data_IF_275970906738
#
_entry.id   IF_275970906738
#
_cell.length_a   1.000
_cell.length_b   1.000
_cell.length_c   1.000
_cell.angle_alpha   90.00
_cell.angle_beta   90.00
_cell.angle_gamma   90.00
#
_symmetry.space_group_name_H-M   'P 1'
#
loop_
_entity.id
_entity.type
_entity.pdbx_description
1 polymer ?
#
# COMPACT_ATOMS: atom_id res chain seq x y z
N UNK A 1 32.16 13.91 -3.35
CA UNK A 1 32.44 12.87 -2.29
C UNK A 1 30.90 12.35 -1.77
N UNK A 2 30.48 11.06 -2.78
CA UNK A 2 29.31 10.66 -2.84
C UNK A 2 29.46 9.87 -1.43
N UNK A 3 28.48 10.33 -0.37
CA UNK A 3 28.01 8.86 0.55
C UNK A 3 26.86 8.23 -0.42
N UNK A 4 27.76 7.13 -0.42
CA UNK A 4 26.70 5.71 -1.05
C UNK A 4 25.77 5.88 0.46
N UNK A 5 24.41 6.68 0.10
CA UNK A 5 23.46 6.27 0.92
C UNK A 5 23.08 4.47 0.61
N UNK A 6 23.61 3.43 1.56
CA UNK A 6 23.33 2.21 1.48
C UNK A 6 21.79 1.97 1.49
N UNK A 7 20.92 1.74 0.30
CA UNK A 7 19.37 1.45 0.67
C UNK A 7 19.37 0.41 1.14
N UNK A 8 18.55 0.88 2.56
CA UNK A 8 18.23 -0.21 3.41
C UNK A 8 16.92 -1.36 3.18
N UNK A 9 17.41 -2.25 2.82
CA UNK A 9 16.22 -3.46 2.06
C UNK A 9 15.55 -4.21 3.74
N UNK A 10 14.09 -4.13 4.15
CA UNK A 10 13.42 -4.98 5.18
C UNK A 10 12.63 -6.34 4.58
N UNK A 11 12.91 -7.57 4.75
CA UNK A 11 11.74 -8.59 4.40
C UNK A 11 10.40 -7.86 5.12
N UNK A 12 9.49 -8.05 4.05
CA UNK A 12 8.20 -8.04 4.22
C UNK A 12 7.02 -8.84 4.05
N UNK A 13 6.48 -9.53 4.78
CA UNK A 13 5.50 -10.69 4.29
C UNK A 13 4.21 -9.84 3.38
N UNK A 14 3.99 -10.57 1.99
CA UNK A 14 3.45 -10.10 1.43
C UNK A 14 1.89 -11.38 0.44
N UNK A 15 0.67 -10.82 0.36
CA UNK A 15 0.56 -11.30 -0.74
C UNK A 15 -0.71 -10.75 -1.57
N UNK A 16 -1.69 -11.78 -2.33
CA UNK A 16 -2.69 -10.35 -3.31
C UNK A 16 -3.56 -9.55 -2.15
N UNK A 17 -4.23 -9.91 -1.44
CA UNK A 17 -4.67 -9.59 -0.28
C UNK A 17 -4.42 -8.13 0.25
N UNK A 18 -3.75 -8.57 0.92
CA UNK A 18 -2.15 -7.42 1.67
C UNK A 18 -2.25 -6.48 0.82
N UNK A 19 -1.67 -6.76 -0.49
CA UNK A 19 -0.97 -5.90 -1.46
C UNK A 19 -2.60 -5.05 -1.87
N UNK A 20 -4.06 -5.72 -2.19
CA UNK A 20 -4.88 -5.37 -2.81
C UNK A 20 -5.21 -4.06 -1.84
N UNK A 21 -5.41 -4.13 -0.51
CA UNK A 21 -5.83 -3.39 0.70
C UNK A 21 -4.39 -2.25 0.36
N UNK A 22 -3.53 -2.42 0.73
CA UNK A 22 -2.74 -1.25 1.01
C UNK A 22 -2.93 0.01 -0.65
N UNK A 23 -3.27 -0.52 -1.64
CA UNK A 23 -4.13 0.03 -2.65
C UNK A 23 -5.42 0.73 -3.03
N UNK A 24 -6.22 -0.21 -2.19
CA UNK A 24 -7.58 0.54 -2.86
C UNK A 24 -7.70 1.85 -2.03
N UNK A 25 -8.20 2.97 -3.02
CA UNK A 25 -9.31 4.07 -2.17
C UNK A 25 -9.92 3.78 -1.61
N UNK A 26 -9.79 4.34 0.10
CA UNK A 26 -10.82 4.02 1.18
C UNK A 26 -11.42 5.02 1.58
N UNK A 27 -10.88 6.36 1.01
CA UNK A 27 -11.46 7.92 1.31
C UNK A 27 -12.69 8.62 0.00
N UNK A 28 -13.17 9.11 0.02
CA UNK A 28 -14.08 10.23 -0.75
C UNK A 28 -14.96 8.75 -1.47
N UNK A 29 -15.49 7.66 -0.54
CA UNK A 29 -16.47 6.79 -1.09
C UNK A 29 -17.48 7.02 -1.66
N UNK A 30 -18.49 6.75 -2.70
CA UNK A 30 -19.69 6.99 -3.06
C UNK A 30 -21.06 6.80 -1.86
N UNK A 31 -21.98 7.17 -1.77
CA UNK A 31 -22.73 7.04 -1.07
C UNK A 31 -23.24 5.48 -0.86
N UNK A 32 -23.28 4.83 -2.26
CA UNK A 32 -24.12 3.42 -2.49
C UNK A 32 -22.59 2.19 -1.87
N UNK A 33 -21.65 3.20 -1.57
CA UNK A 33 -20.99 2.26 -1.01
C UNK A 33 -20.22 2.46 0.43
N UNK A 34 -21.27 2.97 1.35
CA UNK A 34 -21.75 3.11 2.43
C UNK A 34 -22.92 3.09 3.21
N UNK A 35 -23.12 1.36 3.73
CA UNK A 35 -24.41 0.93 4.23
C UNK A 35 -25.36 1.62 5.20
N UNK A 36 -26.14 1.31 5.26
CA UNK A 36 -27.23 2.43 6.17
C UNK A 36 -26.99 2.39 7.73
N UNK A 37 -25.92 1.41 7.97
CA UNK A 37 -25.30 1.13 9.74
C UNK A 37 -24.11 2.47 9.56
N UNK A 38 -23.69 2.89 8.91
CA UNK A 38 -22.27 4.00 8.93
C UNK A 38 -21.20 2.83 8.19
N UNK A 39 -20.80 1.72 8.11
CA UNK A 39 -20.11 1.13 7.67
C UNK A 39 -19.85 1.05 6.52
N UNK A 40 -18.40 1.04 5.26
CA UNK A 40 -18.20 1.34 4.31
C UNK A 40 -17.81 0.24 3.48
N UNK A 41 -18.35 -0.56 2.07
CA UNK A 41 -18.17 -2.03 1.66
C UNK A 41 -17.16 -1.37 0.32
N UNK A 42 -16.30 -1.99 -0.02
CA UNK A 42 -15.39 -1.32 -0.89
C UNK A 42 -15.39 -2.60 -2.14
N UNK A 43 -15.71 -3.34 -3.03
CA UNK A 43 -15.26 -4.16 -3.83
C UNK A 43 -14.30 -3.98 -4.64
N UNK A 44 -13.37 -4.50 -4.11
CA UNK A 44 -11.80 -4.65 -4.63
C UNK A 44 -11.44 -5.24 -5.58
N UNK A 45 -12.12 -5.80 -6.86
CA UNK A 45 -12.12 -7.29 -7.46
C UNK A 45 -13.05 -8.01 -7.51
N UNK A 46 -12.77 -8.97 -7.96
CA UNK A 46 -14.01 -9.87 -8.04
C UNK A 46 -13.53 -11.09 -6.83
N UNK A 47 -12.35 -11.06 -6.09
CA UNK A 47 -12.02 -11.40 -4.85
C UNK A 47 -11.90 -11.06 -4.03
N UNK A 48 -11.95 -9.65 -3.45
CA UNK A 48 -11.60 -9.08 -2.31
C UNK A 48 -12.52 -8.21 -1.86
N UNK A 49 -13.70 -8.27 -1.05
CA UNK A 49 -14.19 -7.29 -0.55
C UNK A 49 -14.09 -6.95 0.69
N UNK A 50 -13.78 -5.50 1.06
CA UNK A 50 -13.17 -5.04 2.35
C UNK A 50 -13.87 -4.24 2.68
N UNK A 51 -14.58 -3.90 3.80
CA UNK A 51 -15.43 -3.57 5.16
C UNK A 51 -14.67 -2.80 6.16
N UNK A 52 -15.13 -0.88 6.20
CA UNK A 52 -14.07 -0.14 7.14
C UNK A 52 -15.61 -0.02 7.92
N UNK A 53 -15.49 -0.04 9.26
CA UNK A 53 -16.45 -0.46 10.23
C UNK A 53 -16.46 0.98 10.67
N UNK A 54 -17.33 1.78 10.85
CA UNK A 54 -17.48 2.91 11.45
C UNK A 54 -17.16 4.52 10.98
N UNK A 55 -17.40 4.10 9.61
CA UNK A 55 -17.11 4.60 8.66
C UNK A 55 -17.49 6.04 8.96
N UNK A 56 -19.01 5.95 8.78
CA UNK A 56 -19.93 7.18 8.88
C UNK A 56 -20.73 7.35 9.99
N UNK A 57 -21.25 8.21 10.51
CA UNK A 57 -22.71 8.33 11.39
C UNK A 57 -23.30 8.76 10.82
N UNK A 58 -25.03 8.72 11.57
CA UNK A 58 -25.97 9.45 11.31
C UNK A 58 -25.97 10.49 12.17
N UNK A 59 -25.97 12.28 12.11
CA UNK A 59 -25.83 13.17 12.76
C UNK A 59 -27.25 13.61 12.01
N UNK A 60 -28.70 14.25 12.90
CA UNK A 60 -29.67 14.89 12.76
C UNK A 60 -30.25 13.90 11.34
N UNK A 61 -30.30 12.79 11.27
CA UNK A 61 -30.81 12.43 10.09
C UNK A 61 -29.91 12.58 8.67
N UNK A 62 -28.64 12.95 8.66
CA UNK A 62 -27.97 13.19 7.51
C UNK A 62 -26.65 12.42 8.17
N UNK A 63 -26.22 11.64 6.98
CA UNK A 63 -24.77 10.62 7.24
C UNK A 63 -23.63 11.71 6.70
N UNK A 64 -22.43 11.50 8.13
CA UNK A 64 -21.75 12.33 7.96
C UNK A 64 -20.46 11.71 8.45
N UNK A 65 -19.21 11.53 7.69
CA UNK A 65 -17.87 11.14 7.86
C UNK A 65 -17.68 11.25 9.01
N UNK A 66 -17.34 10.53 9.73
CA UNK A 66 -16.58 10.79 11.01
C UNK A 66 -15.30 9.98 11.49
N UNK A 67 -14.89 8.81 10.76
CA UNK A 67 -13.90 8.76 10.72
C UNK A 67 -12.88 8.42 9.79
N UNK A 68 -14.17 8.31 8.23
CA UNK A 68 -13.63 7.76 7.44
C UNK A 68 -12.96 6.57 7.11
N UNK A 69 -12.02 6.76 5.68
CA UNK A 69 -11.11 5.78 4.99
C UNK A 69 -9.48 5.03 5.82
N UNK A 70 -8.71 4.74 5.27
CA UNK A 70 -7.42 4.52 5.74
C UNK A 70 -6.48 5.64 5.07
N UNK A 71 -5.63 6.14 5.95
CA UNK A 71 -4.83 6.86 5.31
C UNK A 71 -3.17 6.24 5.40
N UNK A 72 -2.90 7.32 4.31
CA UNK A 72 -1.28 6.52 3.72
C UNK A 72 -0.64 5.91 5.49
N UNK A 73 -0.67 6.58 6.32
CA UNK A 73 -0.28 6.29 7.36
C UNK A 73 -0.48 4.73 7.56
N UNK A 74 -1.33 4.54 7.70
CA UNK A 74 -2.32 3.35 8.54
C UNK A 74 -1.73 2.04 7.60
N UNK A 75 -1.48 2.30 6.42
CA UNK A 75 -0.61 1.13 5.84
C UNK A 75 0.42 1.18 5.47
N UNK A 76 1.36 2.17 6.19
CA UNK A 76 2.63 2.88 6.52
C UNK A 76 2.79 1.70 8.11
N UNK A 77 2.43 1.70 8.25
CA UNK A 77 2.33 1.28 10.11
C UNK A 77 1.82 -0.51 9.63
N UNK A 78 0.78 -0.70 8.99
CA UNK A 78 0.47 -2.15 8.74
C UNK A 78 1.85 -2.73 8.40
N UNK A 79 2.89 -2.26 7.67
CA UNK A 79 3.60 -2.61 6.69
C UNK A 79 5.02 -3.05 7.38
N UNK A 80 5.10 -2.00 8.62
CA UNK A 80 5.91 -1.81 9.39
C UNK A 80 5.43 -3.23 10.74
N UNK A 81 4.44 -3.57 10.82
CA UNK A 81 3.69 -4.46 11.42
C UNK A 81 4.19 -5.51 10.81
N UNK A 82 4.02 -5.93 9.24
CA UNK A 82 4.30 -7.15 8.69
C UNK A 82 5.82 -7.30 8.74
N UNK A 83 6.35 -6.62 8.10
CA UNK A 83 8.12 -6.41 8.73
C UNK A 83 8.40 -6.86 10.01
N UNK A 84 7.94 -6.78 11.16
CA UNK A 84 7.84 -7.17 12.16
C UNK A 84 7.65 -8.79 12.37
N UNK A 85 6.61 -9.25 11.98
CA UNK A 85 5.91 -10.28 11.94
C UNK A 85 6.73 -11.11 10.81
N UNK A 86 7.36 -10.76 10.01
CA UNK A 86 8.57 -11.36 8.84
C UNK A 86 9.55 -11.88 9.89
N UNK A 87 9.99 -10.79 10.65
CA UNK A 87 11.39 -11.27 11.48
C UNK A 87 10.91 -12.32 12.76
N UNK A 88 9.85 -12.53 13.46
CA UNK A 88 9.93 -12.69 14.76
C UNK A 88 8.37 -13.76 14.43
N UNK A 89 7.62 -13.89 13.77
CA UNK A 89 6.39 -15.15 13.75
C UNK A 89 5.55 -15.06 14.12
N UNK A 90 5.38 -13.98 15.22
CA UNK A 90 4.47 -13.67 16.17
C UNK A 90 3.49 -13.37 15.86
N UNK A 91 2.03 -13.44 17.14
CA UNK A 91 0.59 -13.42 16.95
C UNK A 91 0.74 -11.95 17.34
N UNK A 92 1.32 -11.62 18.25
CA UNK A 92 1.65 -10.41 19.20
C UNK A 92 2.82 -9.35 18.56
N UNK A 93 2.85 -9.07 17.82
CA UNK A 93 3.69 -7.96 17.65
C UNK A 93 4.13 -6.75 18.73
N UNK A 94 5.68 -7.33 19.44
CA UNK A 94 5.76 -5.90 20.21
C UNK A 94 7.30 -5.11 19.45
N UNK A 95 6.94 -3.93 18.98
CA UNK A 95 7.84 -2.75 18.90
C UNK A 95 8.19 -1.92 19.74
N UNK A 96 9.32 -1.65 19.79
CA UNK A 96 9.65 -0.72 20.02
C UNK A 96 9.44 0.93 19.32
N UNK A 97 8.77 1.61 20.32
CA UNK A 97 8.61 3.17 19.58
C UNK A 97 9.28 3.99 18.86
N UNK A 98 11.02 4.00 19.79
CA UNK A 98 11.95 4.13 19.12
C UNK A 98 12.39 3.43 17.68
N UNK A 99 11.71 2.08 17.49
CA UNK A 99 12.31 1.88 16.44
C UNK A 99 11.65 2.18 15.22
N UNK A 100 10.06 2.17 15.64
CA UNK A 100 9.16 2.49 14.71
C UNK A 100 9.21 4.15 14.37
N UNK A 101 9.65 4.79 15.22
CA UNK A 101 10.58 6.79 14.91
C UNK A 101 11.51 6.10 14.02
N UNK A 102 12.17 5.25 14.35
CA UNK A 102 13.64 5.05 13.30
C UNK A 102 13.42 4.82 11.35
N UNK A 103 12.37 3.64 11.41
CA UNK A 103 11.43 3.44 10.37
C UNK A 103 10.83 4.63 9.41
N UNK A 104 10.34 4.90 10.14
CA UNK A 104 9.47 6.31 9.52
C UNK A 104 10.23 7.32 9.76
N UNK A 105 11.75 7.87 10.50
CA UNK A 105 12.22 8.98 10.21
C UNK A 105 11.89 10.14 10.66
N UNK A 106 10.92 9.93 12.03
CA UNK A 106 10.00 10.85 12.97
C UNK A 106 11.22 11.23 14.52
N UNK A 107 11.11 12.38 14.57
CA UNK A 107 11.68 13.11 15.33
C UNK A 107 10.98 12.98 16.61
N UNK A 108 9.65 13.58 16.97
CA UNK A 108 9.00 13.86 17.50
C UNK A 108 8.24 12.25 18.34
N UNK A 109 7.80 12.02 19.51
CA UNK A 109 7.72 11.28 20.12
C UNK A 109 6.23 11.33 20.18
N UNK A 110 5.40 12.77 20.48
CA UNK A 110 4.17 12.53 20.80
C UNK A 110 3.62 12.69 19.41
N UNK A 111 3.95 12.73 18.37
CA UNK A 111 3.13 12.59 17.27
C UNK A 111 3.30 10.92 16.86
N UNK A 112 4.76 10.89 16.95
CA UNK A 112 4.94 9.11 16.42
C UNK A 112 3.88 7.98 17.59
N UNK A 113 3.80 8.55 18.70
CA UNK A 113 2.84 8.03 19.35
C UNK A 113 1.03 8.14 19.33
N UNK A 114 1.19 9.44 18.78
CA UNK A 114 -0.21 9.89 18.32
C UNK A 114 -0.93 8.78 17.02
N UNK A 115 0.94 9.15 16.06
CA UNK A 115 0.58 8.03 14.85
C UNK A 115 0.05 6.60 14.74
N UNK A 116 0.79 6.46 15.46
CA UNK A 116 0.60 4.38 16.22
C UNK A 116 -0.69 4.35 16.81
N UNK A 117 -1.31 5.53 17.27
CA UNK A 117 -3.08 5.59 18.65
C UNK A 117 -3.72 5.47 17.28
N UNK A 118 -4.00 6.51 16.42
CA UNK A 118 -4.89 6.47 15.26
C UNK A 118 -4.90 5.22 14.28
N UNK A 119 -3.73 5.32 14.11
CA UNK A 119 -3.63 4.05 13.25
C UNK A 119 -3.68 2.18 13.33
N UNK A 120 -3.47 1.99 15.00
CA UNK A 120 -4.10 0.97 15.75
C UNK A 120 -6.23 0.95 15.60
N UNK A 121 -6.62 2.31 15.58
CA UNK A 121 -7.81 2.32 15.92
C UNK A 121 -7.89 2.41 14.48
N UNK A 122 -7.86 2.64 13.18
CA UNK A 122 -7.80 2.16 12.23
C UNK A 122 -7.80 1.24 11.40
N UNK A 123 -6.87 0.19 11.86
CA UNK A 123 -6.82 -1.11 11.46
C UNK A 123 -7.82 -2.11 12.14
N UNK A 124 -7.95 -1.34 13.43
CA UNK A 124 -9.29 -2.36 13.74
C UNK A 124 -10.55 -2.60 13.33
N UNK A 125 -10.65 -1.78 12.78
CA UNK A 125 -11.80 -1.26 11.76
C UNK A 125 -12.09 -2.06 10.76
N UNK A 126 -11.13 -2.91 10.64
CA UNK A 126 -10.76 -3.45 9.01
C UNK A 126 -11.06 -4.78 9.15
N UNK A 127 -12.19 -5.37 8.50
CA UNK A 127 -12.36 -6.63 7.95
C UNK A 127 -12.29 -6.82 6.25
N UNK A 128 -12.55 -8.04 5.65
CA UNK A 128 -12.48 -8.42 4.83
C UNK A 128 -13.13 -9.91 4.78
N UNK A 129 -14.00 -9.97 3.66
CA UNK A 129 -14.65 -11.21 3.34
C UNK A 129 -13.59 -12.66 3.40
N UNK A 130 -14.44 -13.58 4.46
CA UNK A 130 -13.70 -14.74 3.66
C UNK A 130 -14.35 -15.61 2.51
N UNK A 131 -13.80 -16.24 1.82
CA UNK A 131 -14.28 -17.14 0.60
C UNK A 131 -14.02 -18.13 0.74
N UNK A 132 -15.04 -19.14 0.48
CA UNK A 132 -14.61 -20.30 -0.15
C UNK A 132 -15.07 -21.28 -1.31
N UNK A 133 -14.17 -21.64 -2.35
CA UNK A 133 -14.62 -22.22 -3.32
C UNK A 133 -15.44 -23.61 -3.51
N UNK A 134 -16.64 -23.29 -3.75
CA UNK A 134 -17.46 -24.81 -3.97
C UNK A 134 -18.06 -24.83 -5.46
N UNK A 135 -17.57 -25.97 -5.92
CA UNK A 135 -18.24 -26.16 -7.32
C UNK A 135 -17.15 -25.70 -8.48
N UNK A 136 -16.27 -24.50 -7.75
CA UNK A 136 -15.40 -23.62 -8.74
C UNK A 136 -16.13 -22.33 -8.54
N UNK A 137 -16.99 -21.79 -8.01
CA UNK A 137 -17.51 -20.44 -7.51
C UNK A 137 -17.26 -20.17 -5.94
N UNK A 138 -16.33 -18.73 -6.01
CA UNK A 138 -16.23 -18.26 -4.89
C UNK A 138 -17.20 -17.76 -3.91
N UNK A 139 -17.27 -18.20 -3.38
CA UNK A 139 -18.84 -17.52 -2.53
C UNK A 139 -17.93 -17.25 -0.43
N UNK A 140 -19.35 -16.15 -0.57
CA UNK A 140 -19.04 -15.85 0.97
C UNK A 140 -18.98 -16.68 2.08
N UNK A 141 -18.34 -16.95 3.08
CA UNK A 141 -17.96 -17.92 4.05
C UNK A 141 -17.74 -17.49 4.87
N UNK A 142 -17.36 -15.71 5.65
CA UNK A 142 -17.53 -14.76 6.55
C UNK A 142 -16.43 -13.68 6.76
N UNK A 143 -15.96 -13.08 7.54
CA UNK A 143 -15.15 -12.07 7.65
C UNK A 143 -13.64 -12.67 8.58
N UNK A 144 -13.01 -11.92 8.14
CA UNK A 144 -11.77 -11.80 8.37
C UNK A 144 -11.30 -10.28 9.41
N UNK A 145 -10.50 -10.55 10.07
CA UNK A 145 -10.26 -9.29 10.84
C UNK A 145 -9.01 -8.70 10.35
N UNK A 146 -7.99 -7.97 10.84
CA UNK A 146 -6.63 -8.07 10.76
C UNK A 146 -6.00 -7.92 12.65
N UNK A 147 -7.14 -7.07 13.01
CA UNK A 147 -6.88 -6.94 14.40
C UNK A 147 -7.41 -7.96 15.27
N UNK A 148 -7.27 -8.40 16.01
CA UNK A 148 -7.18 -9.32 17.38
C UNK A 148 -8.02 -8.62 18.51
N UNK A 149 -8.02 -7.72 18.55
CA UNK A 149 -8.44 -7.05 19.97
C UNK A 149 -7.49 -6.34 21.15
N UNK A 150 -6.13 -6.55 20.79
CA UNK A 150 -5.24 -5.94 21.27
C UNK A 150 -4.52 -4.80 21.12
N UNK A 151 -4.89 -3.71 21.08
CA UNK A 151 -3.66 -2.61 20.59
C UNK A 151 -3.14 -1.56 21.62
N UNK A 152 -2.12 -1.52 21.65
CA UNK A 152 -1.75 -0.53 22.69
C UNK A 152 -0.04 0.15 22.95
N UNK A 153 -0.36 1.07 23.32
CA UNK A 153 1.56 1.45 23.90
C UNK A 153 1.67 1.47 25.31
N UNK A 154 2.67 0.74 26.01
CA UNK A 154 3.08 0.79 27.27
C UNK A 154 4.61 0.80 27.00
N UNK A 155 4.82 1.59 28.32
CA UNK A 155 6.81 1.70 28.66
C UNK A 155 7.30 1.81 27.23
N UNK A 156 6.86 2.67 26.68
CA UNK A 156 7.84 2.77 25.04
C UNK A 156 7.68 1.87 24.39
N UNK A 157 6.84 0.89 24.30
CA UNK A 157 6.82 -0.27 23.57
C UNK A 157 4.92 -0.40 23.35
N UNK A 158 5.03 -0.73 21.46
CA UNK A 158 4.04 -0.76 20.66
C UNK A 158 3.51 -2.47 20.95
N UNK A 159 2.00 -2.42 21.30
CA UNK A 159 1.74 -4.08 21.10
C UNK A 159 0.56 -3.93 20.17
N UNK A 160 0.64 -4.84 19.02
CA UNK A 160 -0.07 -5.17 18.40
C UNK A 160 -0.96 -6.63 18.00
N UNK A 161 -2.25 -7.06 18.49
CA UNK A 161 -2.44 -8.41 18.37
C UNK A 161 -2.85 -8.32 16.66
N UNK A 162 -2.62 -9.34 15.90
CA UNK A 162 -3.07 -9.74 15.04
C UNK A 162 -4.05 -10.91 15.29
N UNK A 163 -5.75 -10.80 14.64
CA UNK A 163 -6.27 -12.17 14.41
C UNK A 163 -5.83 -13.12 13.83
N UNK A 164 -6.08 -14.19 15.16
CA UNK A 164 -5.57 -15.50 14.44
C UNK A 164 -5.73 -16.04 13.27
N UNK A 165 -6.78 -15.83 12.77
CA UNK A 165 -7.35 -16.24 11.11
C UNK A 165 -6.52 -15.58 10.15
N UNK A 166 -6.53 -14.16 10.26
CA UNK A 166 -5.26 -13.35 9.50
C UNK A 166 -3.39 -13.73 9.62
N UNK A 167 -3.60 -14.24 10.96
CA UNK A 167 -1.78 -14.68 11.23
C UNK A 167 -1.67 -16.00 10.75
N UNK A 168 -2.59 -17.14 10.98
CA UNK A 168 -2.76 -17.95 10.31
C UNK A 168 -1.87 -17.84 8.62
N UNK A 169 -2.98 -17.32 7.99
CA UNK A 169 -2.88 -16.55 6.82
C UNK A 169 -1.37 -16.19 6.52
N UNK A 170 -0.71 -15.35 7.32
CA UNK A 170 0.46 -14.66 7.14
C UNK A 170 2.02 -15.61 7.49
N UNK A 171 1.52 -17.27 8.47
CA UNK A 171 2.18 -17.65 8.14
C UNK A 171 2.66 -18.48 6.80
N UNK A 172 1.83 -18.75 6.06
CA UNK A 172 2.02 -19.07 4.70
C UNK A 172 1.96 -18.38 3.55
N UNK A 173 1.89 -16.68 3.75
CA UNK A 173 2.29 -15.79 2.64
C UNK A 173 3.49 -15.36 2.27
N UNK A 174 4.28 -15.18 1.21
CA UNK A 174 5.34 -14.88 0.51
C UNK A 174 5.85 -14.05 0.81
N UNK A 175 7.06 -13.58 0.91
CA UNK A 175 8.04 -12.59 1.38
C UNK A 175 8.29 -11.81 -0.14
N UNK A 176 9.07 -10.59 0.32
CA UNK A 176 9.93 -9.63 -0.58
C UNK A 176 10.37 -8.80 -0.06
N UNK A 177 11.80 -8.45 -0.17
CA UNK A 177 12.26 -7.29 -0.44
C UNK A 177 12.25 -5.63 -0.42
N UNK A 178 11.89 -4.90 0.70
CA UNK A 178 11.03 -3.76 -0.10
C UNK A 178 11.79 -2.82 0.75
N UNK A 179 11.93 -1.49 0.09
CA UNK A 179 13.00 -0.59 0.14
C UNK A 179 12.38 0.07 1.73
N UNK A 180 13.33 0.51 2.97
CA UNK A 180 13.37 1.29 3.99
C UNK A 180 13.40 2.37 3.88
N UNK A 181 13.12 3.30 2.35
CA UNK A 181 12.97 4.33 2.30
C UNK A 181 11.94 4.81 1.98
N UNK A 182 10.86 3.36 1.64
CA UNK A 182 9.08 3.71 1.35
C UNK A 182 8.67 4.37 2.67
N UNK A 183 8.97 3.54 3.70
CA UNK A 183 8.53 4.03 4.79
C UNK A 183 9.09 5.33 5.99
N UNK A 184 9.87 6.26 4.74
CA UNK A 184 10.05 7.60 5.07
C UNK A 184 9.06 8.41 4.11
N UNK A 185 8.33 7.75 3.28
CA UNK A 185 7.47 8.73 2.00
C UNK A 185 6.75 9.55 3.09
N UNK A 186 6.38 10.63 2.54
CA UNK A 186 6.00 11.97 2.93
C UNK A 186 4.41 11.55 2.65
N UNK A 187 3.64 11.03 3.38
CA UNK A 187 1.96 10.17 3.51
C UNK A 187 1.15 11.03 2.62
N UNK A 188 1.44 12.34 2.56
CA UNK A 188 0.43 13.17 1.20
C UNK A 188 0.95 12.83 -0.13
N UNK A 189 1.74 12.43 0.00
CA UNK A 189 2.59 12.39 -2.04
C UNK A 189 2.16 10.97 -2.28
N UNK A 190 2.67 10.61 -3.61
CA UNK A 190 2.60 9.54 -4.00
C UNK A 190 3.66 8.56 -3.99
N UNK A 191 4.53 8.69 -3.22
CA UNK A 191 6.15 8.01 -3.30
C UNK A 191 5.68 6.68 -2.32
N UNK A 192 4.88 6.40 -1.52
CA UNK A 192 4.52 5.34 -1.04
C UNK A 192 3.94 4.32 -1.86
N UNK A 193 2.80 4.74 -2.49
CA UNK A 193 2.46 4.09 -3.28
C UNK A 193 2.82 3.52 -4.39
N UNK A 194 4.23 4.72 -4.98
CA UNK A 194 4.55 3.95 -6.15
C UNK A 194 5.80 3.25 -5.60
N UNK A 195 6.81 3.44 -4.78
CA UNK A 195 8.15 2.79 -3.89
C UNK A 195 7.55 1.00 -3.59
N UNK A 196 6.30 0.97 -2.82
CA UNK A 196 6.10 -0.28 -2.58
C UNK A 196 5.08 -0.92 -3.87
N UNK A 197 4.26 -0.68 -4.77
CA UNK A 197 4.08 -1.40 -5.75
C UNK A 197 5.41 -1.75 -6.67
N UNK A 198 6.25 -0.96 -7.07
CA UNK A 198 7.73 -0.98 -7.73
C UNK A 198 8.33 -2.21 -6.93
N UNK A 199 8.55 -2.37 -5.95
CA UNK A 199 8.89 -3.54 -4.92
C UNK A 199 7.87 -4.87 -5.33
N UNK A 200 6.79 -5.03 -5.06
CA UNK A 200 6.02 -5.61 -5.36
C UNK A 200 6.01 -6.33 -6.59
N UNK A 201 6.07 -5.69 -7.87
CA UNK A 201 6.55 -5.49 -9.14
C UNK A 201 7.33 -6.25 -9.53
N UNK A 202 8.62 -6.19 -8.79
CA UNK A 202 9.54 -6.86 -9.18
C UNK A 202 9.62 -8.14 -8.53
N UNK A 203 9.46 -8.45 -7.00
CA UNK A 203 9.00 -10.00 -6.64
C UNK A 203 8.54 -10.26 -7.30
N UNK A 204 6.68 -10.06 -8.24
CA UNK A 204 6.09 -11.01 -8.94
C UNK A 204 6.91 -11.26 -10.50
N UNK A 205 7.68 -10.92 -10.74
CA UNK A 205 8.39 -10.84 -12.22
C UNK A 205 9.56 -10.84 -11.98
N UNK A 206 9.97 -11.15 -10.89
CA UNK A 206 11.59 -11.64 -10.67
C UNK A 206 11.86 -13.16 -11.42
N UNK A 207 12.72 -13.30 -12.49
CA UNK A 207 13.27 -14.28 -13.26
C UNK A 207 12.56 -14.14 -14.72
N UNK A 208 11.55 -13.22 -14.79
CA UNK A 208 11.59 -12.94 -15.81
C UNK A 208 11.93 -12.21 -17.47
N UNK A 209 11.37 -11.88 -18.58
CA UNK A 209 11.97 -11.02 -19.13
C UNK A 209 11.29 -9.41 -18.95
N UNK A 210 10.27 -9.54 -18.23
CA UNK A 210 9.51 -8.10 -18.21
C UNK A 210 9.67 -7.44 -16.73
N UNK A 211 10.65 -8.25 -16.12
CA UNK A 211 11.05 -7.54 -14.43
C UNK A 211 11.59 -6.23 -14.70
N UNK A 212 11.37 -6.14 -15.40
CA UNK A 212 12.24 -4.20 -15.09
C UNK A 212 11.18 -2.91 -15.67
N UNK A 213 9.83 -3.92 -16.06
CA UNK A 213 9.21 -2.87 -17.28
C UNK A 213 7.58 -3.07 -16.37
N UNK A 214 7.16 -1.36 -16.14
CA UNK A 214 6.08 -1.02 -15.61
C UNK A 214 5.35 -0.09 -16.14
N UNK A 215 4.10 -0.46 -17.05
CA UNK A 215 3.42 0.44 -17.88
C UNK A 215 3.07 1.26 -16.42
N UNK A 216 2.89 3.03 -17.02
CA UNK A 216 2.48 3.88 -16.46
C UNK A 216 0.58 3.66 -16.20
N UNK A 217 0.18 3.52 -17.02
CA UNK A 217 -1.26 2.95 -16.49
C UNK A 217 -1.29 2.34 -15.09
N UNK A 218 -0.61 0.90 -15.20
CA UNK A 218 -0.19 -0.18 -14.02
C UNK A 218 -0.14 1.01 -12.71
N UNK A 219 0.94 1.65 -12.89
CA UNK A 219 1.66 2.31 -11.59
C UNK A 219 0.31 3.28 -11.32
N UNK A 220 -0.49 3.91 -11.99
CA UNK A 220 -1.38 5.18 -12.05
C UNK A 220 -2.79 4.42 -11.29
N UNK A 221 -3.01 2.79 -11.78
CA UNK A 221 -4.13 2.10 -10.84
C UNK A 221 -3.77 1.46 -9.60
N UNK A 222 -2.50 1.63 -9.68
CA UNK A 222 -2.32 1.54 -8.14
C UNK A 222 -2.04 2.58 -7.09
N UNK A 223 -2.45 3.79 -7.47
CA UNK A 223 -1.83 4.87 -6.84
C UNK A 223 -3.29 5.72 -6.11
N UNK A 224 -3.97 5.38 -5.17
CA UNK A 224 -5.22 5.93 -4.89
C UNK A 224 -5.39 7.08 -4.61
N UNK A 225 -4.46 7.98 -4.44
CA UNK A 225 -4.29 9.38 -3.98
C UNK A 225 -4.07 10.20 -5.40
N UNK A 226 -3.92 9.75 -6.99
CA UNK A 226 -3.49 10.60 -7.54
C UNK A 226 -5.25 10.55 -8.32
N UNK A 227 -5.69 11.39 -8.64
CA UNK A 227 -7.19 11.73 -9.32
C UNK A 227 -6.89 10.87 -10.41
N UNK A 228 -8.02 10.50 -11.35
CA UNK A 228 -8.17 9.71 -12.36
C UNK A 228 -8.29 10.88 -13.27
N UNK A 229 -8.42 10.41 -14.71
CA UNK A 229 -8.85 11.30 -15.56
C UNK A 229 -10.37 12.18 -15.75
N UNK A 230 -11.02 11.03 -15.24
CA UNK A 230 -12.45 11.83 -14.95
C UNK A 230 -12.47 12.69 -13.97
N UNK A 231 -11.80 12.10 -12.75
CA UNK A 231 -11.93 13.11 -11.52
C UNK A 231 -11.47 14.64 -12.17
N UNK A 232 -10.36 14.63 -12.69
CA UNK A 232 -9.69 15.95 -13.20
C UNK A 232 -10.55 16.15 -14.23
N UNK A 233 -11.53 15.91 -15.35
CA UNK A 233 -12.27 16.33 -16.31
C UNK A 233 -13.25 16.78 -15.52
N UNK A 234 -14.27 16.47 -14.92
CA UNK A 234 -15.14 16.77 -14.12
C UNK A 234 -15.37 18.13 -13.36
N UNK A 235 -13.93 18.55 -13.28
CA UNK A 235 -13.76 19.84 -12.46
C UNK A 235 -13.03 20.87 -13.25
N UNK A 236 -11.72 21.05 -13.17
CA UNK A 236 -10.70 22.15 -13.73
C UNK A 236 -10.02 21.83 -15.11
N UNK A 237 -9.83 20.43 -15.55
CA UNK A 237 -9.56 19.60 -16.66
C UNK A 237 -7.75 20.21 -16.57
N UNK A 238 -7.44 20.16 -15.79
CA UNK A 238 -5.53 20.78 -15.76
C UNK A 238 -5.10 19.26 -15.59
N UNK A 239 -5.23 18.25 -16.42
CA UNK A 239 -5.16 17.37 -16.58
C UNK A 239 -3.12 17.22 -16.46
N UNK A 240 -2.37 18.07 -16.60
CA UNK A 240 -0.94 17.96 -16.60
C UNK A 240 -0.42 18.21 -15.18
N UNK A 241 -1.28 18.94 -14.62
CA UNK A 241 -0.62 19.81 -13.43
C UNK A 241 -1.45 18.59 -12.38
N UNK A 242 -2.38 17.71 -12.36
CA UNK A 242 -2.77 17.28 -11.08
C UNK A 242 -2.85 15.87 -11.35
N UNK A 243 -2.16 15.37 -12.43
CA UNK A 243 -1.78 13.78 -12.82
C UNK A 243 0.17 13.35 -13.30
N UNK A 244 0.04 14.54 -14.20
CA UNK A 244 1.62 14.19 -15.19
C UNK A 244 3.01 14.65 -14.04
N UNK A 245 2.60 15.94 -13.62
CA UNK A 245 3.80 16.47 -12.86
C UNK A 245 3.78 16.08 -11.17
N UNK A 246 2.53 15.91 -10.95
CA UNK A 246 2.70 15.12 -9.70
C UNK A 246 2.89 13.97 -9.39
N UNK A 247 2.89 13.03 -10.48
CA UNK A 247 3.12 11.65 -10.90
C UNK A 247 4.95 11.73 -10.86
N UNK A 248 5.71 12.32 -11.98
CA UNK A 248 7.16 12.83 -12.08
C UNK A 248 7.73 13.01 -10.58
N UNK A 249 6.94 14.37 -10.12
CA UNK A 249 7.82 15.13 -8.62
C UNK A 249 8.18 13.86 -7.80
N UNK A 250 6.75 12.85 -7.55
CA UNK A 250 6.79 12.01 -6.68
C UNK A 250 7.28 10.85 -6.48
N UNK A 251 7.70 10.16 -8.08
CA UNK A 251 8.48 9.46 -8.46
C UNK A 251 10.14 9.44 -8.46
N UNK A 252 10.55 10.92 -8.44
CA UNK A 252 12.01 11.48 -8.48
C UNK A 252 12.36 11.21 -7.18
N UNK A 253 11.42 11.10 -6.23
CA UNK A 253 11.80 11.28 -4.88
C UNK A 253 12.28 9.60 -4.32
N UNK A 254 11.93 8.92 -5.12
CA UNK A 254 12.47 7.40 -5.00
C UNK A 254 13.78 6.98 -5.41
N UNK A 255 14.65 7.06 -4.26
CA UNK A 255 15.97 7.33 -4.01
C UNK A 255 16.38 5.70 -4.31
N UNK A 256 15.95 4.87 -4.40
CA UNK A 256 16.05 3.55 -4.36
C UNK A 256 16.41 2.66 -5.63
N UNK A 257 15.86 3.55 -6.60
CA UNK A 257 15.84 3.19 -7.70
C UNK A 257 16.22 4.18 -9.37
N UNK A 258 16.56 4.18 -10.29
CA UNK A 258 16.47 4.71 -10.96
C UNK A 258 15.89 4.10 -12.58
N UNK A 259 16.00 5.11 -13.15
CA UNK A 259 14.37 4.72 -14.26
C UNK A 259 14.32 5.58 -15.44
N UNK A 260 13.91 4.97 -16.67
CA UNK A 260 14.02 5.69 -17.75
C UNK A 260 12.44 5.36 -18.50
N UNK A 261 11.63 6.34 -19.16
CA UNK A 261 10.43 6.65 -19.70
C UNK A 261 10.09 6.51 -21.08
N UNK A 262 10.23 5.23 -21.53
CA UNK A 262 9.41 4.85 -22.75
C UNK A 262 8.58 5.05 -23.36
N UNK A 263 8.28 5.44 -24.56
CA UNK A 263 6.80 5.38 -25.22
C UNK A 263 6.94 4.39 -25.77
N UNK A 264 5.50 4.72 -26.67
CA UNK A 264 5.26 3.32 -27.25
C UNK A 264 6.32 2.63 -28.33
N UNK A 265 6.89 2.90 -29.14
CA UNK A 265 7.73 3.12 -29.93
C UNK A 265 9.35 2.64 -29.37
N UNK A 266 9.54 2.60 -27.94
CA UNK A 266 10.42 1.88 -27.19
C UNK A 266 11.47 2.90 -27.45
N UNK A 267 11.10 4.38 -27.43
CA UNK A 267 12.42 5.63 -27.52
C UNK A 267 12.26 6.06 -26.12
N UNK A 268 13.62 6.37 -25.73
CA UNK A 268 13.49 7.25 -24.59
C UNK A 268 12.92 8.33 -25.04
N UNK A 269 11.93 9.01 -23.55
CA UNK A 269 11.40 10.27 -23.66
C UNK A 269 12.48 10.95 -22.38
N UNK A 270 13.22 12.36 -22.57
CA UNK A 270 13.76 13.29 -22.23
C UNK A 270 13.17 13.72 -21.25
N UNK A 271 11.96 14.50 -21.74
CA UNK A 271 10.52 15.24 -20.50
C UNK A 271 9.57 14.78 -20.88
N UNK A 272 9.18 13.92 -20.33
CA UNK A 272 8.11 12.92 -19.97
C UNK A 272 7.03 13.74 -19.24
N UNK A 273 7.21 14.95 -18.49
CA UNK A 273 6.62 16.24 -17.52
C UNK A 273 5.74 17.13 -18.67
N UNK A 274 6.10 17.23 -19.88
CA UNK A 274 5.70 17.82 -21.40
C UNK A 274 4.53 16.97 -21.65
N UNK A 275 4.16 15.69 -21.81
CA UNK A 275 3.50 15.15 -23.11
C UNK A 275 1.98 15.01 -21.92
N UNK A 276 1.21 15.04 -23.66
CA UNK A 276 0.35 14.90 -23.58
C UNK A 276 -0.43 13.60 -22.49
N UNK A 277 -1.32 13.72 -22.05
CA UNK A 277 -2.15 12.59 -21.31
C UNK A 277 -2.05 11.03 -21.74
N UNK A 278 -2.78 11.32 -23.11
CA UNK A 278 -2.82 10.14 -24.16
C UNK A 278 -1.27 9.68 -24.06
N UNK A 279 -0.24 10.52 -24.71
CA UNK A 279 0.92 9.80 -25.00
C UNK A 279 1.53 8.90 -23.17
N UNK A 280 1.77 10.02 -22.48
CA UNK A 280 1.75 9.60 -20.91
C UNK A 280 1.12 8.44 -20.30
N UNK A 281 0.51 7.83 -21.05
CA UNK A 281 -0.65 6.68 -20.27
C UNK A 281 0.25 5.62 -20.50
N UNK A 282 0.21 5.45 -22.41
CA UNK A 282 0.86 4.44 -22.79
C UNK A 282 2.71 4.37 -22.36
N UNK A 283 3.13 5.08 -22.07
CA UNK A 283 4.38 4.80 -21.82
C UNK A 283 4.42 4.20 -20.72
N UNK A 284 6.22 3.48 -20.68
CA UNK A 284 6.54 2.03 -19.80
C UNK A 284 7.91 2.82 -18.90
N UNK A 285 7.70 2.38 -17.72
CA UNK A 285 9.20 2.81 -17.01
C UNK A 285 9.80 1.86 -17.29
N UNK A 286 11.29 2.05 -17.61
CA UNK A 286 12.10 0.85 -17.56
C UNK A 286 12.80 1.19 -16.20
N UNK A 287 13.01 0.45 -15.40
CA UNK A 287 13.69 0.49 -13.56
C UNK A 287 15.19 -0.19 -13.99
N UNK A 288 16.02 0.57 -13.02
CA UNK A 288 16.96 -0.12 -12.71
C UNK A 288 17.34 -1.06 -11.20
N UNK A 289 17.24 -1.87 -11.70
CA UNK A 289 17.57 -3.17 -10.16
C UNK A 289 18.54 -3.22 -9.41
N UNK A 290 19.74 -2.83 -10.61
CA UNK A 290 21.16 -3.13 -10.01
C UNK A 290 21.50 -2.96 -8.25
N UNK A 291 20.83 -2.08 -7.84
CA UNK A 291 21.20 -2.12 -6.14
C UNK A 291 20.29 -3.01 -5.60
N UNK A 292 18.96 -3.71 -6.03
CA UNK A 292 18.02 -4.26 -5.41
C UNK A 292 18.50 -5.79 -4.93
N UNK A 293 18.24 -5.79 -3.88
CA UNK A 293 18.64 -7.13 -3.26
C UNK A 293 17.97 -8.64 -3.79
N UNK A 294 18.46 -9.25 -4.61
CA UNK A 294 18.04 -11.00 -4.93
C UNK A 294 17.55 -11.48 -3.77
N UNK A 295 16.60 -12.07 -4.27
CA UNK A 295 15.94 -13.19 -3.20
C UNK A 295 17.23 -14.78 -3.66
N UNK A 296 17.90 -14.64 -2.69
CA UNK A 296 18.56 -16.36 -2.09
C UNK A 296 17.91 -17.52 -2.84
N UNK A 297 16.47 -17.30 -1.85
CA UNK A 297 15.11 -18.33 -1.57
C UNK A 297 13.89 -18.62 -2.61
N UNK A 298 15.08 -18.87 -3.79
CA UNK A 298 13.62 -19.53 -4.83
C UNK A 298 12.69 -20.67 -4.36
N UNK A 299 12.97 -21.25 -3.60
CA UNK A 299 12.21 -22.22 -3.09
C UNK A 299 11.27 -22.58 -2.47
N UNK A 300 10.97 -21.30 -1.66
CA UNK A 300 9.73 -21.86 -1.13
C UNK A 300 8.45 -21.48 -2.12
N UNK A 301 7.04 -22.33 -2.16
CA UNK A 301 6.69 -21.90 -3.15
C UNK A 301 6.60 -22.41 -4.15
N UNK A 302 7.01 -24.06 -4.57
CA UNK A 302 6.18 -24.92 -5.49
C UNK A 302 4.92 -24.67 -4.75
N UNK A 303 3.86 -25.15 -6.00
CA UNK A 303 2.29 -24.88 -5.53
C UNK A 303 1.80 -26.44 -5.16
N UNK A 304 1.64 -26.40 -3.64
CA UNK A 304 0.89 -27.64 -3.67
C UNK A 304 -0.50 -26.92 -4.07
#
# INVERSE_FOLDING_TARGET
MNENKTTDFYIIVQNKSINTLTKTKTSNLNYEQIGRIGDAVINCGNDFKLTIKNYATYIDGKLCVTKGGLKTLDFMFLDILLIKFAQTKELNIKLKLKEYMKMRGLKDTKTARKQVIDSIEALSRITYDARENIKGKWIYSGTISIFGGSGYIKNGTIHFNFNADFYNLLLNYSVMNYSGSTLKMDPRTNGYYFSRFIDENYRINEGKSRVNKISIRSLLSKTPSLPTVDDVLSKDKHIKDRIIVPFFRDLDRLIHIKYKVLNQNKEEVKYPENMRYEEFINCTLVIDYNNYPKNENKNFYKRN
#
